data_IF_739808074210
#
_entry.id   IF_739808074210
#
_cell.length_a   1.000
_cell.length_b   1.000
_cell.length_c   1.000
_cell.angle_alpha   90.00
_cell.angle_beta   90.00
_cell.angle_gamma   90.00
#
_symmetry.space_group_name_H-M   'P 1'
#
loop_
_entity.id
_entity.type
_entity.pdbx_description
1 polymer ?
#
# COMPACT_ATOMS: atom_id res chain seq x y z
N UNK A 1 -13.18 -1.97 -31.62
CA UNK A 1 -12.48 -1.40 -30.69
C UNK A 1 -11.81 -2.63 -30.18
N UNK A 2 -10.44 -2.95 -30.17
CA UNK A 2 -9.68 -4.22 -29.94
C UNK A 2 -9.37 -3.81 -28.67
N UNK A 3 -9.96 -4.89 -28.05
CA UNK A 3 -10.04 -5.42 -26.57
C UNK A 3 -8.24 -5.99 -26.27
N UNK A 4 -7.48 -5.04 -25.62
CA UNK A 4 -6.52 -4.95 -25.51
C UNK A 4 -5.72 -6.01 -24.48
N UNK A 5 -5.94 -7.16 -25.45
CA UNK A 5 -5.55 -8.74 -24.71
C UNK A 5 -4.07 -8.19 -24.04
N UNK A 6 -3.95 -8.17 -22.36
CA UNK A 6 -3.11 -8.78 -21.52
C UNK A 6 -2.13 -9.62 -22.35
N UNK A 7 -0.60 -9.22 -22.14
CA UNK A 7 0.50 -10.42 -22.31
C UNK A 7 0.63 -11.09 -21.48
N UNK A 8 1.01 -12.43 -21.79
CA UNK A 8 1.37 -13.57 -21.01
C UNK A 8 2.82 -12.76 -19.25
N UNK A 9 3.38 -11.46 -19.58
CA UNK A 9 3.84 -11.15 -18.53
C UNK A 9 3.38 -10.04 -18.37
N UNK A 10 2.39 -8.94 -18.37
CA UNK A 10 1.85 -8.51 -17.71
C UNK A 10 0.22 -9.05 -16.75
N UNK A 11 -0.09 -10.07 -17.20
CA UNK A 11 -0.50 -11.11 -16.66
C UNK A 11 0.10 -11.37 -15.31
N UNK A 12 1.19 -12.63 -15.56
CA UNK A 12 1.75 -12.35 -14.28
C UNK A 12 2.06 -11.49 -14.07
N UNK A 13 2.05 -10.27 -13.71
CA UNK A 13 2.47 -8.66 -12.87
C UNK A 13 1.46 -8.89 -12.24
N UNK A 14 0.08 -8.72 -12.94
CA UNK A 14 -1.32 -8.81 -12.04
C UNK A 14 -1.57 -9.65 -11.10
N UNK A 15 -1.43 -10.38 -11.38
CA UNK A 15 -1.50 -11.79 -10.69
C UNK A 15 -0.39 -11.59 -9.02
N UNK A 16 0.56 -11.19 -9.03
CA UNK A 16 1.24 -10.73 -7.97
C UNK A 16 0.42 -9.75 -6.96
N UNK A 17 -0.05 -8.75 -7.77
CA UNK A 17 -1.16 -7.66 -6.97
C UNK A 17 -2.32 -8.55 -6.29
N UNK A 18 -2.77 -9.65 -6.48
CA UNK A 18 -3.80 -10.53 -6.18
C UNK A 18 -3.16 -11.06 -5.02
N UNK A 19 -2.21 -11.91 -4.91
CA UNK A 19 -0.87 -12.41 -3.67
C UNK A 19 -0.91 -11.70 -2.94
N UNK A 20 -0.24 -10.45 -3.57
CA UNK A 20 -0.15 -9.55 -2.00
C UNK A 20 -0.86 -8.88 -1.17
N UNK A 21 -1.78 -8.51 -2.03
CA UNK A 21 -3.22 -7.76 -1.12
C UNK A 21 -3.91 -8.47 -0.09
N UNK A 22 -3.58 -10.13 -0.02
CA UNK A 22 -4.05 -10.69 1.03
C UNK A 22 -3.26 -10.18 2.39
N UNK A 23 -2.15 -9.90 2.44
CA UNK A 23 -1.38 -9.67 3.25
C UNK A 23 -1.52 -8.88 3.93
N UNK A 24 -2.06 -7.45 2.69
CA UNK A 24 -2.36 -5.73 3.04
C UNK A 24 -3.33 -6.18 4.03
N UNK A 25 -4.53 -6.89 3.95
CA UNK A 25 -5.52 -7.13 4.59
C UNK A 25 -5.74 -7.72 5.76
N UNK A 26 -4.30 -8.67 6.42
CA UNK A 26 -4.50 -9.45 7.24
C UNK A 26 -3.75 -8.86 8.33
N UNK A 27 -2.55 -7.71 7.91
CA UNK A 27 -1.84 -6.69 8.34
C UNK A 27 -3.10 -5.47 8.81
N UNK A 28 -3.96 -4.85 8.44
CA UNK A 28 -4.82 -3.90 8.65
C UNK A 28 -6.36 -5.00 9.80
N UNK A 29 -6.05 -5.90 9.96
CA UNK A 29 -7.30 -6.25 10.52
C UNK A 29 -6.93 -7.65 11.90
N UNK A 30 -6.77 -8.73 11.24
CA UNK A 30 -6.27 -10.35 11.83
C UNK A 30 -5.03 -10.44 12.55
N UNK A 31 -3.66 -9.61 12.12
CA UNK A 31 -2.69 -9.18 12.78
C UNK A 31 -2.78 -8.63 14.46
N UNK A 32 -3.60 -7.39 14.40
CA UNK A 32 -4.00 -6.56 15.64
C UNK A 32 -4.65 -7.35 16.38
N UNK A 33 -5.72 -8.42 16.14
CA UNK A 33 -6.74 -8.95 17.08
C UNK A 33 -5.22 -10.05 17.68
N UNK A 34 -4.79 -10.71 17.10
CA UNK A 34 -3.89 -11.91 17.53
C UNK A 34 -2.80 -10.63 18.60
N UNK A 35 -2.20 -9.99 18.34
CA UNK A 35 -1.85 -9.02 18.94
C UNK A 35 -2.12 -8.82 20.04
N UNK A 36 -3.89 -8.29 20.27
CA UNK A 36 -4.34 -7.82 21.07
C UNK A 36 -4.42 -8.94 22.70
N UNK A 37 -4.64 -10.26 21.40
CA UNK A 37 -4.79 -11.82 22.40
C UNK A 37 -3.05 -11.84 22.94
N UNK A 38 -2.14 -11.63 22.31
CA UNK A 38 -1.25 -11.99 22.61
C UNK A 38 -0.79 -10.78 24.59
N UNK A 39 -0.76 -9.33 24.06
CA UNK A 39 -1.00 -8.50 25.20
C UNK A 39 -1.41 -8.78 26.04
N UNK A 40 -3.04 -9.54 25.94
CA UNK A 40 -3.77 -9.70 27.63
C UNK A 40 -3.30 -10.57 28.17
N UNK A 41 -3.05 -11.35 27.14
CA UNK A 41 -2.03 -12.70 28.48
C UNK A 41 -1.01 -12.95 28.83
N UNK A 42 -0.52 -11.48 28.65
CA UNK A 42 0.86 -10.76 29.08
C UNK A 42 0.46 -9.87 30.14
N UNK A 43 -0.39 -9.55 30.31
CA UNK A 43 -1.11 -8.60 31.51
C UNK A 43 -0.56 -6.53 30.74
N UNK A 44 -0.30 -6.54 29.25
CA UNK A 44 -0.48 -5.36 29.15
C UNK A 44 -1.96 -4.64 29.45
N UNK A 45 -1.88 -3.53 29.22
CA UNK A 45 -2.83 -2.47 29.26
C UNK A 45 -2.91 -1.58 28.18
N UNK A 46 -4.28 -1.59 27.70
CA UNK A 46 -4.63 -0.88 26.06
C UNK A 46 -3.68 -0.15 25.97
N UNK A 47 -3.49 0.73 26.80
CA UNK A 47 -2.17 1.88 26.25
C UNK A 47 -0.92 1.05 26.04
N UNK A 48 -0.40 0.59 26.66
CA UNK A 48 0.66 -0.40 26.31
C UNK A 48 0.71 -0.99 24.97
N UNK A 49 -0.48 -1.65 24.95
CA UNK A 49 -1.09 -2.50 23.22
C UNK A 49 -0.46 -1.72 22.35
N UNK A 50 -1.14 -0.62 22.83
CA UNK A 50 -1.34 0.36 21.14
C UNK A 50 -0.12 0.91 20.81
N UNK A 51 0.50 1.57 21.82
CA UNK A 51 1.96 2.05 21.97
C UNK A 51 2.90 0.93 21.57
N UNK A 52 2.63 -0.19 21.34
CA UNK A 52 3.96 -1.08 20.71
C UNK A 52 4.00 -1.50 19.43
N UNK A 53 2.13 -1.70 19.22
CA UNK A 53 2.08 -1.56 18.22
C UNK A 53 2.51 -0.46 17.53
N UNK A 54 2.00 0.49 17.81
CA UNK A 54 2.55 1.90 16.92
C UNK A 54 4.16 2.11 16.68
N UNK A 55 4.81 1.57 18.12
CA UNK A 55 6.53 1.47 17.87
C UNK A 55 6.83 0.33 16.44
N UNK A 56 6.21 -1.04 16.78
CA UNK A 56 6.68 -1.79 15.64
C UNK A 56 6.15 -1.38 14.38
N UNK A 57 5.07 -0.93 14.00
CA UNK A 57 4.92 -0.21 12.71
C UNK A 57 5.65 0.95 12.45
N UNK A 58 6.32 1.44 13.22
CA UNK A 58 7.34 2.85 12.90
C UNK A 58 8.30 2.32 12.21
N UNK A 59 8.84 1.07 13.10
CA UNK A 59 10.13 0.62 12.78
C UNK A 59 10.32 0.21 11.98
N UNK A 60 9.02 -0.67 11.39
CA UNK A 60 9.06 -1.18 10.09
C UNK A 60 9.29 -0.16 8.64
N UNK A 61 8.14 1.13 8.94
CA UNK A 61 8.53 1.80 8.02
C UNK A 61 9.75 2.68 7.80
N UNK A 62 10.05 2.46 8.90
CA UNK A 62 11.95 3.81 9.13
C UNK A 62 12.78 2.38 8.32
N UNK A 63 12.88 1.06 8.46
CA UNK A 63 13.28 0.44 8.23
C UNK A 63 13.31 0.40 6.37
N UNK A 64 12.17 0.31 5.97
CA UNK A 64 12.18 0.37 4.62
C UNK A 64 12.49 1.70 4.01
N UNK A 65 12.09 2.88 4.97
CA UNK A 65 12.61 4.28 3.72
C UNK A 65 14.24 4.03 3.56
N UNK A 66 14.72 3.48 4.44
CA UNK A 66 16.41 3.27 4.51
C UNK A 66 17.01 2.09 2.98
N UNK A 67 15.83 1.03 3.41
CA UNK A 67 16.51 0.12 2.71
C UNK A 67 16.14 0.36 1.42
N UNK A 68 14.82 0.66 1.30
CA UNK A 68 13.85 0.93 -0.50
C UNK A 68 14.80 1.68 -1.06
N UNK A 69 15.36 2.73 -1.10
CA UNK A 69 15.72 3.44 -1.96
C UNK A 69 17.74 2.70 -2.49
N UNK A 70 18.12 2.26 -1.09
CA UNK A 70 19.43 1.52 -1.17
C UNK A 70 19.12 0.19 -2.04
N UNK A 71 18.60 -0.43 -2.00
CA UNK A 71 18.38 -1.96 -2.65
C UNK A 71 17.48 -1.34 -4.02
N UNK A 72 17.35 -0.34 -4.08
CA UNK A 72 16.20 -0.43 -5.23
C UNK A 72 17.43 0.32 -6.31
N UNK A 73 18.77 1.28 -6.06
CA UNK A 73 19.65 1.23 -6.36
C UNK A 73 20.41 -0.01 -6.83
N UNK A 74 20.23 -1.11 -6.29
CA UNK A 74 20.98 -1.91 -6.77
C UNK A 74 20.48 -2.84 -7.81
N UNK A 75 18.95 -2.97 -7.07
CA UNK A 75 18.39 -3.54 -8.20
C UNK A 75 18.11 -2.79 -9.56
N UNK A 76 18.24 -2.01 -9.91
CA UNK A 76 18.54 -0.78 -10.81
C UNK A 76 19.44 -1.73 -12.03
N UNK A 77 20.91 -2.80 -11.31
CA UNK A 77 22.02 -3.16 -12.09
C UNK A 77 21.75 -4.10 -12.73
N UNK A 78 22.52 -4.89 -13.77
CA UNK A 78 21.71 -6.04 -14.67
C UNK A 78 21.69 -7.23 -13.93
N UNK A 79 20.74 -8.01 -13.96
CA UNK A 79 19.95 -9.60 -13.52
C UNK A 79 20.06 -8.98 -11.85
N UNK A 80 20.18 -8.14 -11.12
CA UNK A 80 20.14 -8.08 -9.80
C UNK A 80 18.62 -7.75 -9.12
N UNK A 81 17.32 -7.36 -10.30
CA UNK A 81 16.16 -7.04 -9.64
C UNK A 81 15.41 -8.41 -9.37
N UNK A 82 15.38 -9.24 -9.79
CA UNK A 82 14.72 -10.11 -9.21
C UNK A 82 15.38 -11.21 -8.52
N UNK A 83 16.45 -11.20 -8.18
CA UNK A 83 17.56 -11.84 -7.00
C UNK A 83 16.98 -10.62 -5.94
N UNK A 84 17.01 -9.50 -5.33
CA UNK A 84 16.34 -8.76 -4.61
C UNK A 84 14.79 -8.70 -4.27
N UNK A 85 13.86 -9.10 -5.03
CA UNK A 85 12.90 -8.84 -5.39
C UNK A 85 12.42 -10.53 -4.53
N UNK A 86 13.07 -11.53 -4.57
CA UNK A 86 13.48 -12.97 -4.08
C UNK A 86 13.65 -12.89 -2.30
N UNK A 87 14.75 -11.94 -2.17
CA UNK A 87 15.39 -11.83 -1.15
C UNK A 87 14.05 -11.32 0.27
N UNK A 88 13.38 -9.99 -0.25
CA UNK A 88 12.07 -9.48 0.32
C UNK A 88 11.15 -10.38 0.51
N UNK A 89 11.07 -11.00 -0.56
CA UNK A 89 9.44 -11.50 -1.17
C UNK A 89 9.63 -12.96 0.47
N UNK A 90 10.74 -13.53 0.23
CA UNK A 90 11.42 -14.73 1.06
C UNK A 90 11.19 -14.25 2.61
N UNK A 91 11.57 -12.88 2.87
CA UNK A 91 11.69 -12.14 4.14
C UNK A 91 10.35 -12.14 4.51
N UNK A 92 9.09 -11.91 3.79
CA UNK A 92 7.77 -11.71 4.01
C UNK A 92 7.40 -12.90 4.09
N UNK A 93 7.00 -13.81 3.23
CA UNK A 93 6.46 -15.42 3.13
C UNK A 93 7.25 -15.96 4.51
N UNK A 94 8.53 -15.99 4.97
CA UNK A 94 8.74 -16.39 6.11
C UNK A 94 8.05 -15.85 7.27
N UNK A 95 8.27 -14.39 7.45
CA UNK A 95 7.76 -14.11 8.37
C UNK A 95 6.20 -13.61 8.64
N UNK A 96 5.69 -13.55 7.54
CA UNK A 96 4.36 -14.48 7.80
C UNK A 96 4.17 -15.22 8.49
N UNK A 97 4.66 -16.48 7.97
CA UNK A 97 4.43 -17.83 8.87
C UNK A 97 5.15 -18.04 10.22
N UNK A 98 6.18 -17.05 10.21
CA UNK A 98 6.92 -17.26 11.29
C UNK A 98 5.77 -16.25 12.61
N UNK A 99 5.14 -15.47 12.32
CA UNK A 99 3.98 -15.09 13.19
C UNK A 99 2.70 -16.03 13.58
N UNK A 100 2.65 -17.54 12.92
CA UNK A 100 2.25 -18.41 13.54
C UNK A 100 2.71 -19.23 14.93
N UNK A 101 3.89 -19.40 14.99
CA UNK A 101 4.59 -20.06 15.92
C UNK A 101 5.06 -19.22 16.51
N UNK A 102 4.48 -18.41 17.00
CA UNK A 102 5.52 -17.22 18.13
C UNK A 102 3.85 -17.10 19.09
N UNK A 103 4.42 -16.88 20.28
CA UNK A 103 3.57 -17.16 21.64
C UNK A 103 3.69 -15.63 22.29
N UNK A 104 4.65 -15.13 22.54
CA UNK A 104 5.01 -14.16 23.36
C UNK A 104 5.29 -12.62 22.32
N UNK A 105 4.06 -11.60 22.88
CA UNK A 105 3.69 -10.69 22.10
C UNK A 105 5.11 -10.16 21.77
N UNK A 106 6.31 -9.81 22.72
CA UNK A 106 7.80 -9.37 21.96
C UNK A 106 8.28 -9.75 20.82
N UNK A 107 8.06 -10.87 20.87
CA UNK A 107 8.59 -11.60 19.64
C UNK A 107 8.17 -11.68 18.51
N UNK A 108 6.71 -12.00 18.86
CA UNK A 108 5.53 -11.05 17.53
C UNK A 108 5.78 -10.17 16.70
N UNK A 109 6.16 -8.97 17.51
CA UNK A 109 6.14 -7.41 16.99
C UNK A 109 7.51 -7.88 16.25
N UNK A 110 8.40 -8.27 16.86
CA UNK A 110 9.43 -8.31 15.98
C UNK A 110 9.36 -9.39 14.53
N UNK A 111 8.92 -9.95 14.87
CA UNK A 111 8.55 -11.03 13.42
C UNK A 111 7.94 -10.18 12.56
N UNK A 112 6.73 -9.31 13.48
CA UNK A 112 5.95 -8.46 12.50
C UNK A 112 6.78 -7.54 11.73
N UNK A 113 7.72 -7.13 12.17
CA UNK A 113 9.03 -5.63 11.53
C UNK A 113 9.42 -6.45 10.58
N UNK A 114 9.87 -8.27 10.75
CA UNK A 114 10.48 -8.37 9.93
C UNK A 114 9.08 -9.14 8.55
N UNK A 115 8.35 -8.77 9.06
CA UNK A 115 7.32 -9.61 7.95
C UNK A 115 6.99 -8.22 6.96
N UNK A 116 6.54 -7.12 8.13
CA UNK A 116 6.17 -6.29 7.13
C UNK A 116 7.54 -5.16 6.29
N UNK A 117 8.79 -5.40 6.66
CA UNK A 117 9.54 -5.10 5.85
C UNK A 117 9.95 -6.09 4.52
N UNK A 118 9.99 -7.24 4.70
CA UNK A 118 9.94 -8.34 3.80
C UNK A 118 9.08 -7.68 2.71
N UNK A 119 7.30 -7.55 3.33
CA UNK A 119 6.18 -6.75 2.25
C UNK A 119 6.35 -5.85 1.83
N UNK A 120 6.86 -4.76 1.99
CA UNK A 120 7.01 -3.56 1.61
C UNK A 120 8.13 -3.31 0.95
N UNK A 121 9.26 -3.99 1.28
CA UNK A 121 10.21 -3.69 0.26
C UNK A 121 10.42 -4.88 -1.17
N UNK A 122 9.49 -6.02 -0.97
CA UNK A 122 8.56 -6.79 -2.33
C UNK A 122 8.30 -5.63 -3.20
N UNK A 123 6.93 -4.78 -2.81
CA UNK A 123 6.50 -4.09 -3.73
C UNK A 123 7.15 -2.97 -4.49
N UNK A 124 8.45 -2.72 -3.58
CA UNK A 124 8.86 -1.65 -4.58
C UNK A 124 9.97 -2.03 -5.53
N UNK A 125 10.49 -3.59 -5.61
CA UNK A 125 10.95 -3.98 -6.69
C UNK A 125 10.00 -4.84 -7.65
N UNK A 126 8.59 -4.69 -7.21
CA UNK A 126 7.69 -5.29 -8.12
C UNK A 126 6.66 -4.62 -8.77
N UNK A 127 6.90 -3.05 -8.26
CA UNK A 127 6.43 -1.60 -8.77
C UNK A 127 7.38 -1.01 -9.62
N UNK A 128 8.75 -1.34 -9.46
CA UNK A 128 10.03 -1.37 -9.90
C UNK A 128 10.17 -1.83 -11.16
N UNK A 129 9.44 -3.03 -11.24
CA UNK A 129 9.45 -4.66 -12.97
C UNK A 129 8.37 -3.35 -13.75
N UNK A 130 7.76 -2.62 -13.44
CA UNK A 130 6.23 -1.68 -14.08
C UNK A 130 7.38 -1.98 -15.59
N UNK A 131 8.01 -1.03 -16.29
CA UNK A 131 8.94 -0.65 -16.90
C UNK A 131 9.56 -1.76 -17.89
N UNK A 132 9.69 -2.70 -17.14
CA UNK A 132 10.48 -3.93 -17.76
C UNK A 132 8.76 -4.67 -18.22
N UNK A 133 7.98 -5.23 -17.81
CA UNK A 133 6.36 -5.99 -18.06
C UNK A 133 5.65 -5.25 -19.26
N UNK A 134 5.86 -3.61 -19.36
CA UNK A 134 4.67 -3.22 -20.03
C UNK A 134 5.28 -2.19 -20.75
N UNK A 135 4.82 -1.50 -21.88
CA UNK A 135 5.36 -0.14 -22.53
C UNK A 135 4.64 1.11 -22.04
N UNK A 136 4.77 2.62 -22.14
CA UNK A 136 3.98 3.30 -21.39
C UNK A 136 2.53 3.81 -22.07
N UNK A 137 2.37 3.21 -23.31
CA UNK A 137 1.10 3.20 -23.49
C UNK A 137 0.04 2.61 -22.84
N UNK A 138 0.54 1.68 -22.52
CA UNK A 138 -0.45 0.68 -22.04
C UNK A 138 -0.42 0.63 -20.18
N UNK A 139 0.64 1.47 -19.28
CA UNK A 139 0.41 1.19 -18.19
C UNK A 139 -0.57 1.78 -17.44
N UNK A 140 -1.42 2.73 -17.97
CA UNK A 140 -2.77 3.10 -17.41
C UNK A 140 -3.56 1.83 -17.29
N UNK A 141 -3.52 1.08 -18.10
CA UNK A 141 -4.44 0.11 -18.44
C UNK A 141 -3.97 -1.21 -17.42
N UNK A 142 -2.82 -1.85 -17.46
CA UNK A 142 -1.74 -2.56 -16.68
C UNK A 142 -1.92 -2.48 -15.45
N UNK A 143 -1.90 -1.37 -14.54
CA UNK A 143 -1.93 -0.92 -12.95
C UNK A 143 -3.23 -1.19 -12.75
N UNK A 144 -3.94 -0.35 -13.92
CA UNK A 144 -5.43 -0.52 -13.07
C UNK A 144 -5.75 -1.83 -13.26
N UNK A 145 -5.66 -3.16 -13.87
CA UNK A 145 -5.91 -4.10 -13.37
C UNK A 145 -5.34 -4.67 -12.99
N UNK A 146 -4.29 -4.28 -12.49
CA UNK A 146 -3.13 -4.90 -10.91
C UNK A 146 -4.46 -4.86 -9.64
N UNK A 147 -4.57 -3.25 -10.08
CA UNK A 147 -5.31 -2.93 -8.32
C UNK A 147 -6.54 -3.42 -8.12
N UNK A 148 -7.48 -3.61 -9.69
CA UNK A 148 -8.46 -4.48 -9.22
C UNK A 148 -8.69 -5.58 -8.70
N UNK A 149 -8.04 -6.64 -9.89
CA UNK A 149 -7.76 -7.81 -9.19
C UNK A 149 -6.86 -8.30 -8.06
N UNK A 150 -6.01 -7.36 -7.35
CA UNK A 150 -5.87 -7.40 -6.18
C UNK A 150 -6.93 -6.76 -4.89
N UNK A 151 -7.51 -6.08 -5.30
CA UNK A 151 -8.54 -5.73 -4.48
C UNK A 151 -9.83 -6.77 -3.75
N UNK A 152 -10.08 -7.53 -5.82
CA UNK A 152 -11.04 -8.70 -5.27
C UNK A 152 -10.98 -9.63 -4.99
N UNK A 153 -9.16 -10.33 -5.42
CA UNK A 153 -8.23 -11.43 -5.01
C UNK A 153 -8.30 -11.87 -3.92
N UNK A 154 -7.73 -10.05 -3.15
CA UNK A 154 -7.39 -10.59 -0.97
C UNK A 154 -9.00 -10.56 -0.30
N UNK A 155 -9.61 -10.33 -1.19
CA UNK A 155 -11.34 -10.54 -0.39
C UNK A 155 -11.61 -12.06 -0.06
N UNK A 156 -11.27 -13.12 -0.74
CA UNK A 156 -11.03 -14.47 -0.66
C UNK A 156 -10.22 -15.08 0.15
N UNK A 157 -8.88 -14.87 0.65
CA UNK A 157 -8.34 -15.60 1.72
C UNK A 157 -8.33 -15.03 2.90
N UNK A 158 -8.76 -13.39 2.77
CA UNK A 158 -9.70 -12.48 4.18
C UNK A 158 -10.59 -13.21 4.61
N UNK A 159 -11.48 -13.47 3.55
CA UNK A 159 -12.80 -14.16 4.43
C UNK A 159 -12.91 -15.49 4.60
N UNK A 160 -11.67 -16.04 4.07
CA UNK A 160 -11.21 -17.27 4.79
C UNK A 160 -10.83 -17.29 5.81
N UNK A 161 -9.79 -16.42 6.18
CA UNK A 161 -9.14 -16.51 7.36
C UNK A 161 -9.93 -16.17 8.62
N UNK A 162 -10.62 -15.20 8.16
CA UNK A 162 -11.37 -14.18 9.07
C UNK A 162 -12.90 -15.08 9.89
N UNK A 163 -13.41 -16.22 8.74
CA UNK A 163 -14.35 -16.64 9.41
C UNK A 163 -13.98 -18.21 10.09
N UNK A 164 -12.56 -18.60 9.59
CA UNK A 164 -11.35 -19.27 10.22
C UNK A 164 -11.26 -18.66 11.89
N UNK A 165 -11.15 -17.82 12.10
CA UNK A 165 -10.66 -16.85 12.99
C UNK A 165 -11.98 -16.73 14.51
N UNK A 166 -13.02 -16.12 13.43
CA UNK A 166 -14.17 -15.96 14.34
C UNK A 166 -15.10 -17.06 14.78
N UNK A 167 -14.79 -18.32 13.58
CA UNK A 167 -15.40 -19.56 13.89
C UNK A 167 -14.53 -20.36 14.69
N UNK A 168 -13.41 -20.15 15.61
CA UNK A 168 -12.39 -21.07 16.15
C UNK A 168 -13.04 -21.93 17.22
N UNK A 169 -14.04 -21.17 17.95
CA UNK A 169 -14.28 -22.20 18.97
C UNK A 169 -15.17 -23.04 18.51
N UNK A 170 -16.51 -22.87 17.22
CA UNK A 170 -17.03 -23.49 17.00
C UNK A 170 -16.38 -24.90 16.14
N UNK A 171 -15.28 -24.32 16.15
CA UNK A 171 -14.07 -25.67 15.26
C UNK A 171 -13.52 -26.62 16.32
N UNK A 172 -13.72 -26.24 17.53
CA UNK A 172 -12.67 -26.78 18.47
C UNK A 172 -11.12 -26.53 18.43
N UNK A 173 -10.95 -25.52 17.61
CA UNK A 173 -9.33 -25.05 17.41
C UNK A 173 -9.35 -23.64 18.50
N UNK A 174 -8.07 -24.07 19.08
CA UNK A 174 -7.63 -23.08 19.62
C UNK A 174 -7.13 -21.56 18.91
N UNK A 175 -7.48 -19.98 19.74
CA UNK A 175 -7.05 -18.83 18.59
C UNK A 175 -5.73 -19.19 18.12
N UNK A 176 -4.49 -19.56 19.00
CA UNK A 176 -3.28 -19.56 18.46
C UNK A 176 -3.40 -20.49 16.68
N UNK A 177 -4.24 -21.97 16.69
CA UNK A 177 -4.25 -22.21 15.82
C UNK A 177 -4.96 -21.85 14.58
N UNK A 178 -6.23 -21.24 14.84
CA UNK A 178 -6.61 -20.66 14.14
C UNK A 178 -6.18 -19.56 13.03
N UNK A 179 -5.27 -18.50 14.00
CA UNK A 179 -4.49 -17.64 13.69
C UNK A 179 -2.93 -18.58 12.80
N UNK A 180 -2.20 -19.38 13.50
CA UNK A 180 -1.06 -19.86 12.48
C UNK A 180 -1.18 -20.34 11.33
N UNK A 181 -2.82 -21.29 11.05
CA UNK A 181 -3.49 -21.43 9.83
C UNK A 181 -3.92 -20.48 8.87
N UNK A 182 -4.58 -18.87 9.55
CA UNK A 182 -4.32 -17.88 8.48
C UNK A 182 -3.65 -17.18 8.57
N UNK A 183 -2.51 -17.23 9.12
CA UNK A 183 -1.09 -16.82 8.73
C UNK A 183 -0.09 -17.81 7.28
N UNK A 184 -0.27 -18.86 7.65
CA UNK A 184 -0.23 -20.07 6.51
C UNK A 184 -0.88 -20.23 5.19
N UNK A 185 -2.18 -19.79 4.95
CA UNK A 185 -3.29 -19.86 3.96
C UNK A 185 -2.59 -18.06 3.25
N UNK A 186 -2.88 -17.25 4.08
CA UNK A 186 -2.00 -16.09 3.74
C UNK A 186 -0.80 -16.41 2.86
N UNK A 187 -0.14 -16.43 3.26
CA UNK A 187 1.68 -16.98 3.16
C UNK A 187 1.54 -18.02 1.52
N UNK A 188 0.53 -19.01 1.49
CA UNK A 188 0.56 -19.80 0.51
C UNK A 188 0.05 -19.09 -0.89
N UNK A 189 -0.81 -18.30 -0.29
CA UNK A 189 -1.76 -17.69 -1.32
C UNK A 189 -0.73 -16.63 -2.19
N UNK A 190 -0.19 -15.73 -1.34
CA UNK A 190 1.03 -14.67 -1.77
C UNK A 190 1.82 -15.61 -2.41
N UNK A 191 1.78 -16.70 -2.54
CA UNK A 191 3.38 -17.58 -3.13
C UNK A 191 2.88 -17.68 -4.22
N UNK A 192 2.14 -18.60 -3.84
CA UNK A 192 0.78 -19.10 -5.39
C UNK A 192 0.62 -17.99 -6.45
N UNK A 193 0.20 -17.06 -5.94
CA UNK A 193 0.25 -15.96 -6.91
C UNK A 193 1.26 -15.58 -7.69
N UNK A 194 2.15 -15.30 -7.14
CA UNK A 194 3.69 -14.93 -7.06
C UNK A 194 4.31 -15.83 -8.38
N UNK A 195 3.97 -16.95 -8.18
CA UNK A 195 4.94 -17.80 -8.70
C UNK A 195 4.98 -18.01 -10.35
N UNK A 196 3.46 -17.59 -10.83
CA UNK A 196 3.57 -17.09 -12.77
C UNK A 196 4.68 -15.75 -12.87
N UNK A 197 4.96 -14.57 -12.18
CA UNK A 197 6.06 -13.49 -12.35
C UNK A 197 7.30 -13.71 -12.14
N UNK A 198 7.65 -14.73 -11.10
CA UNK A 198 9.51 -15.40 -11.15
C UNK A 198 9.35 -16.29 -12.32
N UNK A 199 8.51 -16.90 -12.62
CA UNK A 199 9.11 -17.58 -14.23
C UNK A 199 8.78 -16.65 -15.51
N UNK A 200 8.10 -15.69 -15.46
CA UNK A 200 8.07 -14.84 -16.52
C UNK A 200 8.57 -13.58 -16.49
N UNK A 201 9.57 -12.94 -15.29
CA UNK A 201 9.97 -11.66 -15.46
C UNK A 201 11.86 -11.52 -15.83
N UNK A 202 11.77 -11.14 -16.93
CA UNK A 202 13.09 -10.46 -17.52
C UNK A 202 13.33 -9.18 -17.14
N UNK A 203 14.59 -8.94 -16.84
CA UNK A 203 14.62 -7.49 -16.56
C UNK A 203 15.37 -6.87 -17.68
N UNK A 204 14.57 -5.83 -18.80
CA UNK A 204 14.81 -5.20 -19.66
C UNK A 204 15.83 -3.69 -19.59
N UNK A 205 15.19 -3.15 -18.60
CA UNK A 205 15.97 -2.08 -18.62
C UNK A 205 17.39 -1.99 -17.06
N UNK A 206 18.04 -1.56 -17.63
CA UNK A 206 19.00 -1.91 -16.34
C UNK A 206 20.56 -1.10 -16.61
N UNK A 207 21.20 -0.85 -15.24
CA UNK A 207 22.47 0.09 -15.43
C UNK A 207 23.76 -1.06 -15.59
N UNK A 208 24.53 -0.77 -16.69
CA UNK A 208 25.43 -1.79 -16.70
C UNK A 208 26.10 -1.90 -15.42
N UNK A 209 26.78 -3.34 -15.14
CA UNK A 209 27.62 -3.58 -13.75
C UNK A 209 28.85 -3.10 -13.56
N UNK A 210 28.73 -2.56 -12.57
CA UNK A 210 30.47 -2.02 -12.05
C UNK A 210 30.82 -2.33 -10.93
N UNK A 211 31.99 -2.48 -10.98
CA UNK A 211 32.91 -2.63 -9.80
C UNK A 211 32.38 -2.20 -8.52
N UNK A 212 32.30 -2.48 -6.93
CA UNK A 212 31.87 -1.82 -5.95
C UNK A 212 30.62 -1.74 -5.96
N UNK A 213 29.17 -2.28 -6.69
CA UNK A 213 27.86 -1.75 -6.90
C UNK A 213 27.20 -1.43 -5.64
N UNK A 214 27.52 -2.09 -4.43
CA UNK A 214 27.16 -1.49 -2.73
C UNK A 214 27.37 -0.20 -2.69
N UNK A 215 28.85 0.35 -2.48
CA UNK A 215 29.07 1.29 -1.87
C UNK A 215 28.23 2.53 -3.01
N UNK A 216 28.74 2.06 -4.34
CA UNK A 216 28.26 2.89 -5.30
C UNK A 216 26.61 3.52 -5.13
N UNK A 217 25.78 2.30 -5.03
CA UNK A 217 24.09 2.30 -4.89
C UNK A 217 24.46 3.73 -3.63
N UNK A 218 24.90 3.89 -2.44
CA UNK A 218 24.86 4.88 -1.70
C UNK A 218 25.48 6.21 -2.20
N UNK A 219 26.29 6.28 -2.78
CA UNK A 219 26.56 7.33 -3.62
C UNK A 219 25.58 7.84 -4.55
N UNK A 220 24.83 6.73 -5.19
CA UNK A 220 23.83 7.15 -6.26
C UNK A 220 22.90 8.14 -5.69
N UNK A 221 22.15 7.06 -4.85
CA UNK A 221 21.04 7.61 -3.89
C UNK A 221 21.40 8.64 -3.74
N UNK A 222 22.65 9.55 -2.67
CA UNK A 222 23.12 11.11 -2.52
C UNK A 222 22.40 11.70 -4.37
N UNK A 223 22.97 11.34 -5.14
CA UNK A 223 22.73 11.91 -6.59
C UNK A 223 21.57 12.27 -7.08
N UNK A 224 20.77 11.09 -7.12
CA UNK A 224 19.63 11.00 -7.45
C UNK A 224 18.59 12.11 -6.89
N UNK A 225 18.93 11.76 -5.79
CA UNK A 225 17.94 12.90 -4.68
C UNK A 225 18.36 14.14 -4.85
N UNK A 226 19.61 14.52 -5.31
CA UNK A 226 19.79 15.97 -5.49
C UNK A 226 19.52 16.20 -7.41
N UNK A 227 19.64 15.18 -8.43
CA UNK A 227 18.98 14.91 -9.50
C UNK A 227 17.41 15.12 -9.49
N UNK A 228 16.41 14.46 -8.27
CA UNK A 228 15.27 14.29 -8.64
C UNK A 228 14.31 16.25 -8.12
N UNK A 229 15.82 16.37 -7.21
CA UNK A 229 15.49 18.10 -7.00
C UNK A 229 15.35 18.93 -8.23
N UNK A 230 16.29 17.90 -9.38
CA UNK A 230 16.60 19.41 -10.05
C UNK A 230 15.89 18.94 -11.46
N UNK A 231 15.26 17.49 -11.74
CA UNK A 231 14.08 17.27 -12.21
C UNK A 231 12.86 18.01 -11.61
N UNK A 232 12.42 18.84 -11.97
CA UNK A 232 11.60 19.66 -11.25
C UNK A 232 10.29 19.03 -11.82
N UNK A 233 9.77 18.30 -12.61
CA UNK A 233 8.56 17.54 -12.97
C UNK A 233 8.58 16.33 -12.04
N UNK A 234 8.93 15.68 -11.90
CA UNK A 234 9.64 14.42 -11.15
C UNK A 234 9.53 15.20 -9.09
N UNK A 235 10.54 15.75 -8.91
CA UNK A 235 10.14 16.32 -7.86
C UNK A 235 8.90 17.54 -7.38
N UNK A 236 8.17 17.98 -8.29
CA UNK A 236 6.91 18.36 -7.47
C UNK A 236 5.70 16.95 -7.61
N UNK A 237 5.79 16.37 -8.72
CA UNK A 237 5.43 14.89 -8.37
C UNK A 237 5.15 14.56 -7.20
N UNK A 238 6.22 14.03 -6.40
CA UNK A 238 6.69 13.46 -5.37
C UNK A 238 6.60 14.08 -4.36
N UNK A 239 6.81 15.43 -4.10
CA UNK A 239 5.68 16.20 -3.15
C UNK A 239 4.46 15.93 -3.32
N UNK A 240 3.77 16.53 -4.19
CA UNK A 240 2.41 16.36 -4.92
C UNK A 240 1.77 14.79 -4.09
N UNK A 241 2.73 14.05 -4.64
CA UNK A 241 1.90 12.63 -3.99
C UNK A 241 2.56 12.37 -2.47
N UNK A 242 3.00 12.87 -1.92
CA UNK A 242 3.42 12.93 -0.62
C UNK A 242 2.26 13.50 -0.01
N UNK A 243 1.47 14.56 -0.11
CA UNK A 243 0.37 15.42 0.44
C UNK A 243 -0.69 14.48 0.19
N UNK A 244 -1.44 14.19 -0.98
CA UNK A 244 -2.27 13.50 -1.26
C UNK A 244 -2.71 12.16 -1.00
N UNK A 245 -1.42 11.55 -1.47
CA UNK A 245 -1.60 10.10 -1.05
C UNK A 245 -1.22 9.50 0.67
N UNK A 246 -0.95 11.07 0.91
CA UNK A 246 -0.80 10.48 2.83
C UNK A 246 -2.55 10.66 3.31
N UNK A 247 -3.57 12.05 2.62
CA UNK A 247 -4.70 11.64 3.25
C UNK A 247 -5.58 11.05 2.32
N UNK A 248 -5.08 9.89 1.40
CA UNK A 248 -5.93 8.86 1.24
C UNK A 248 -5.55 7.83 1.82
N UNK A 249 -4.11 7.51 2.49
CA UNK A 249 -3.88 6.22 3.05
C UNK A 249 -4.34 6.76 4.68
N UNK A 250 -4.25 7.98 4.79
CA UNK A 250 -4.85 8.22 6.49
C UNK A 250 -6.64 8.11 6.83
N UNK A 251 -7.70 8.64 5.46
CA UNK A 251 -8.60 7.94 5.67
C UNK A 251 -8.86 6.24 5.45
N UNK A 252 -8.19 5.83 4.81
CA UNK A 252 -8.30 3.85 5.04
C UNK A 252 -7.54 3.63 6.26
N UNK A 253 -6.69 4.16 6.95
CA UNK A 253 -6.09 3.49 8.04
C UNK A 253 -6.96 4.00 8.77
N UNK A 254 -7.25 5.05 8.87
CA UNK A 254 -7.59 5.62 10.59
C UNK A 254 -9.55 5.46 10.44
N UNK A 255 -9.90 5.05 9.11
CA UNK A 255 -11.57 4.83 9.07
C UNK A 255 -12.71 4.29 10.31
N UNK A 256 -12.29 2.78 10.04
CA UNK A 256 -12.51 2.02 11.71
C UNK A 256 -12.29 2.84 12.92
N UNK A 257 -11.15 3.13 12.72
CA UNK A 257 -11.04 3.80 14.37
C UNK A 257 -11.90 5.05 14.86
N UNK A 258 -11.75 5.44 13.59
CA UNK A 258 -12.89 6.76 13.54
C UNK A 258 -14.25 6.47 13.67
N UNK A 259 -14.86 5.68 13.29
CA UNK A 259 -16.22 5.25 13.50
C UNK A 259 -16.29 4.55 14.70
N UNK A 260 -15.38 3.59 15.17
CA UNK A 260 -15.69 3.25 16.69
C UNK A 260 -15.32 4.86 17.41
N UNK A 261 -14.68 4.94 17.53
CA UNK A 261 -15.02 6.45 18.29
C UNK A 261 -15.90 7.23 18.47
N UNK A 262 -16.79 7.50 16.95
CA UNK A 262 -18.66 7.76 16.43
C UNK A 262 -19.45 6.76 17.47
N UNK A 263 -19.03 5.74 17.82
CA UNK A 263 -20.11 4.47 18.41
C UNK A 263 -20.34 3.72 17.45
N UNK A 264 -20.15 3.60 16.36
CA UNK A 264 -20.64 2.41 15.19
C UNK A 264 -20.29 1.43 15.76
N UNK A 265 -20.88 0.61 15.31
CA UNK A 265 -20.52 -0.94 15.43
C UNK A 265 -19.87 -1.95 14.27
N UNK A 266 -18.99 -2.22 15.33
CA UNK A 266 -17.61 -2.88 14.38
C UNK A 266 -17.66 -3.84 13.85
N UNK A 267 -19.08 -4.78 14.11
CA UNK A 267 -18.97 -5.97 13.05
C UNK A 267 -19.56 -4.99 11.10
N UNK A 268 -20.36 -3.56 11.36
CA UNK A 268 -20.37 -3.16 9.91
C UNK A 268 -19.57 -2.40 9.46
N UNK A 269 -18.49 -1.95 10.57
CA UNK A 269 -17.15 -1.25 10.01
C UNK A 269 -16.38 -2.09 9.38
N UNK A 270 -16.01 -3.59 9.48
CA UNK A 270 -15.69 -4.42 9.29
C UNK A 270 -16.18 -4.88 7.88
N UNK A 271 -17.42 -5.08 7.54
CA UNK A 271 -18.32 -5.35 6.26
C UNK A 271 -17.82 -4.10 5.94
N UNK A 272 -18.32 -3.02 6.30
CA UNK A 272 -17.81 -1.51 5.19
C UNK A 272 -16.44 -1.97 4.26
N UNK A 273 -15.25 -2.27 4.93
CA UNK A 273 -13.88 -2.63 4.02
C UNK A 273 -13.82 -3.42 3.15
N UNK A 274 -14.65 -4.34 3.54
CA UNK A 274 -14.80 -5.37 2.17
C UNK A 274 -15.63 -4.81 1.61
N UNK A 275 -16.70 -4.19 1.65
CA UNK A 275 -17.56 -3.37 0.54
C UNK A 275 -16.54 -2.19 -0.27
N UNK A 276 -15.76 -1.66 0.35
CA UNK A 276 -14.81 -0.59 -0.58
C UNK A 276 -14.09 -1.66 -1.34
N UNK A 277 -13.26 -2.57 -0.61
CA UNK A 277 -12.71 -3.51 -2.19
C UNK A 277 -13.60 -4.23 -2.99
N UNK A 278 -14.62 -3.90 -2.56
CA UNK A 278 -15.76 -5.03 -4.00
C UNK A 278 -16.16 -3.56 -5.24
N UNK A 279 -16.11 -2.79 -4.45
CA UNK A 279 -16.65 -1.12 -5.19
C UNK A 279 -14.92 -0.65 -5.97
N UNK A 280 -13.89 -1.13 -5.16
CA UNK A 280 -12.19 -0.83 -5.71
C UNK A 280 -12.63 -1.53 -7.30
N UNK A 281 -12.63 -2.91 -6.92
CA UNK A 281 -12.31 -3.52 -8.42
C UNK A 281 -13.34 -3.07 -9.97
N UNK A 282 -14.59 -2.90 -10.04
CA UNK A 282 -15.12 -1.97 -10.99
C UNK A 282 -14.67 -1.23 -11.56
N UNK A 283 -14.43 -0.35 -9.81
CA UNK A 283 -14.16 1.20 -10.23
C UNK A 283 -12.36 1.17 -10.70
N UNK A 284 -11.56 0.60 -10.56
CA UNK A 284 -10.25 0.53 -11.12
C UNK A 284 -10.09 0.16 -12.33
N UNK A 285 -11.23 -0.72 -12.65
CA UNK A 285 -11.04 -0.74 -14.29
C UNK A 285 -11.56 0.67 -14.96
N UNK A 286 -12.61 0.56 -14.43
CA UNK A 286 -13.40 1.90 -15.18
C UNK A 286 -12.24 2.83 -15.16
N UNK A 287 -11.52 3.33 -14.33
CA UNK A 287 -9.99 4.23 -14.45
C UNK A 287 -9.15 3.95 -15.57
N UNK A 288 -9.03 2.38 -15.50
CA UNK A 288 -8.21 2.14 -16.61
C UNK A 288 -8.52 2.35 -18.31
N UNK A 289 -9.98 2.30 -18.09
CA UNK A 289 -11.07 2.58 -19.44
C UNK A 289 -10.83 4.14 -19.95
N UNK A 290 -10.89 4.39 -18.82
CA UNK A 290 -11.04 6.00 -18.77
C UNK A 290 -9.80 7.14 -19.41
N UNK A 291 -8.76 6.33 -18.75
CA UNK A 291 -7.04 6.57 -19.06
C UNK A 291 -6.79 6.37 -20.78
N UNK A 292 -7.61 6.13 -21.56
CA UNK A 292 -7.39 6.07 -22.55
C UNK A 292 -8.22 6.79 -23.52
N UNK A 293 -8.95 7.58 -22.81
CA UNK A 293 -9.75 8.98 -23.18
C UNK A 293 -9.06 10.33 -23.03
N UNK A 294 -8.32 10.07 -21.53
CA UNK A 294 -8.23 11.16 -20.69
C UNK A 294 -6.86 11.18 -20.46
N UNK A 295 -5.88 11.95 -20.38
CA UNK A 295 -4.93 11.41 -19.50
C UNK A 295 -4.47 11.58 -18.20
N UNK A 296 -3.80 10.86 -17.81
CA UNK A 296 -3.42 10.88 -16.29
C UNK A 296 -3.51 12.41 -14.94
N UNK A 297 -2.85 13.00 -16.27
CA UNK A 297 -2.91 14.45 -15.70
C UNK A 297 -4.42 15.89 -15.58
N UNK A 298 -5.72 14.68 -16.39
CA UNK A 298 -6.38 15.39 -16.12
C UNK A 298 -7.49 14.11 -14.88
N UNK A 299 -6.72 12.79 -14.62
CA UNK A 299 -7.95 11.97 -13.83
C UNK A 299 -7.05 12.04 -12.34
N UNK A 300 -5.78 12.45 -12.57
CA UNK A 300 -5.56 12.43 -11.25
C UNK A 300 -5.82 13.70 -10.28
N UNK A 301 -5.97 14.74 -10.87
CA UNK A 301 -6.76 15.91 -9.87
C UNK A 301 -7.77 15.22 -9.65
N UNK A 302 -9.23 15.10 -10.75
CA UNK A 302 -9.84 14.66 -10.53
C UNK A 302 -10.26 13.19 -9.37
N UNK A 303 -9.52 12.77 -8.96
CA UNK A 303 -9.84 11.74 -7.90
C UNK A 303 -9.35 12.18 -6.34
N UNK A 304 -8.36 13.18 -6.90
CA UNK A 304 -7.58 14.24 -5.20
C UNK A 304 -8.72 15.05 -4.90
N UNK A 305 -9.67 15.37 -5.88
CA UNK A 305 -10.41 16.15 -5.83
C UNK A 305 -11.79 15.66 -5.41
N UNK A 306 -12.10 14.83 -5.65
CA UNK A 306 -13.49 13.71 -5.25
C UNK A 306 -12.91 13.36 -3.46
N UNK A 307 -11.58 12.97 -3.03
CA UNK A 307 -11.06 12.80 -1.86
C UNK A 307 -11.02 14.06 -0.81
N UNK A 308 -10.89 15.01 -1.38
CA UNK A 308 -11.10 16.39 -0.64
C UNK A 308 -12.51 16.55 0.06
N UNK A 309 -13.55 15.79 -1.19
CA UNK A 309 -15.19 15.91 -0.62
C UNK A 309 -15.08 14.95 -0.07
N UNK A 310 -14.38 13.63 -0.56
CA UNK A 310 -14.55 12.47 1.06
C UNK A 310 -14.32 12.97 2.39
N UNK A 311 -13.10 13.74 2.48
CA UNK A 311 -12.69 14.68 3.62
C UNK A 311 -13.88 15.06 4.25
N UNK A 312 -14.39 16.27 3.53
CA UNK A 312 -15.57 16.99 4.12
C UNK A 312 -16.59 16.04 4.30
N UNK A 313 -16.83 15.10 3.29
CA UNK A 313 -18.15 14.24 4.03
C UNK A 313 -17.89 13.62 5.30
N UNK A 314 -16.95 13.43 5.47
CA UNK A 314 -16.39 12.38 6.98
C UNK A 314 -16.56 13.23 8.12
N UNK A 315 -16.06 14.53 8.02
CA UNK A 315 -16.83 14.71 8.92
C UNK A 315 -18.05 15.34 10.09
N UNK A 316 -18.95 15.17 8.59
CA UNK A 316 -20.57 15.40 8.94
C UNK A 316 -20.82 13.68 9.81
N UNK A 317 -20.00 12.72 9.31
CA UNK A 317 -19.98 11.25 9.81
C UNK A 317 -20.99 11.59 10.99
N UNK A 318 -22.02 10.88 11.05
CA UNK A 318 -22.61 10.04 12.42
C UNK A 318 -23.22 9.20 12.85
N UNK A 319 -23.51 8.70 11.26
CA UNK A 319 -24.48 7.06 11.75
C UNK A 319 -23.78 5.86 10.67
N UNK A 320 -24.07 5.03 11.03
CA UNK A 320 -23.25 3.79 10.22
C UNK A 320 -24.12 3.85 8.64
N UNK A 321 -25.11 4.29 8.39
CA UNK A 321 -25.60 4.03 7.16
C UNK A 321 -24.55 5.21 6.46
N UNK A 322 -24.10 6.68 6.65
CA UNK A 322 -23.28 7.28 6.16
C UNK A 322 -22.20 6.80 6.07
N UNK A 323 -21.49 5.74 7.25
CA UNK A 323 -20.02 5.04 7.21
C UNK A 323 -20.50 4.21 5.51
N UNK A 324 -21.22 3.83 5.55
CA UNK A 324 -21.08 3.12 4.32
C UNK A 324 -20.98 3.21 3.09
N UNK A 325 -21.84 5.22 3.16
CA UNK A 325 -21.53 5.52 1.89
C UNK A 325 -20.12 6.26 2.04
N UNK A 326 -19.62 6.77 2.65
CA UNK A 326 -18.19 6.82 3.06
C UNK A 326 -17.17 5.96 1.83
N UNK A 327 -17.57 4.35 2.91
CA UNK A 327 -16.75 3.19 2.12
C UNK A 327 -17.64 2.79 0.61
N UNK A 328 -17.86 3.31 0.17
CA UNK A 328 -18.29 3.34 -1.25
C UNK A 328 -17.89 4.38 -1.81
N UNK A 329 -17.94 5.88 -1.54
CA UNK A 329 -16.85 6.56 -1.82
C UNK A 329 -15.65 6.25 -2.10
N UNK A 330 -15.07 5.54 -1.24
CA UNK A 330 -13.84 5.43 -0.78
C UNK A 330 -13.07 4.34 -2.04
N UNK A 331 -14.20 3.52 -1.94
CA UNK A 331 -13.72 2.26 -2.64
C UNK A 331 -13.72 3.00 -4.52
N UNK A 332 -14.65 3.86 -4.99
CA UNK A 332 -14.83 4.40 -5.88
C UNK A 332 -14.02 5.28 -6.42
N UNK A 333 -12.86 5.79 -5.55
CA UNK A 333 -11.62 6.63 -6.38
C UNK A 333 -10.10 6.06 -5.94
N UNK A 334 -10.49 4.93 -4.73
CA UNK A 334 -9.25 4.55 -4.10
C UNK A 334 -8.31 3.79 -5.43
N UNK A 335 -9.11 2.62 -5.97
CA UNK A 335 -8.21 1.96 -7.58
C UNK A 335 -7.86 2.94 -8.42
N UNK A 336 -8.53 4.29 -8.64
CA UNK A 336 -8.35 5.23 -9.63
C UNK A 336 -6.56 5.91 -9.19
N UNK A 337 -6.90 6.46 -7.94
CA UNK A 337 -5.89 7.40 -7.66
C UNK A 337 -4.35 6.67 -7.60
N UNK A 338 -4.54 5.40 -6.92
CA UNK A 338 -3.44 4.76 -6.91
C UNK A 338 -2.81 3.77 -7.87
N UNK A 339 -3.81 3.38 -8.80
CA UNK A 339 -3.17 3.06 -10.01
C UNK A 339 -2.82 4.09 -11.50
N UNK A 340 -3.70 5.13 -11.80
CA UNK A 340 -2.97 6.61 -12.44
C UNK A 340 -1.50 6.93 -11.85
N UNK A 341 -1.52 6.92 -10.75
CA UNK A 341 -0.16 7.57 -9.92
C UNK A 341 0.94 6.64 -10.38
N UNK A 342 0.82 5.48 -9.61
CA UNK A 342 1.99 4.29 -10.06
C UNK A 342 2.48 4.76 -11.44
N UNK A 343 1.25 4.39 -12.40
CA UNK A 343 1.09 4.18 -14.01
C UNK A 343 2.24 5.67 -14.37
N UNK A 344 1.37 6.92 -14.15
CA UNK A 344 2.27 8.17 -14.43
C UNK A 344 3.30 7.99 -13.72
N UNK A 345 3.55 7.69 -12.79
CA UNK A 345 5.41 8.01 -12.12
C UNK A 345 6.08 6.83 -13.07
N UNK A 346 5.54 6.26 -13.42
CA UNK A 346 6.75 5.55 -14.24
C UNK A 346 6.47 5.73 -15.54
N UNK A 347 6.21 6.61 -16.05
CA UNK A 347 6.24 7.10 -17.58
C UNK A 347 7.15 8.59 -17.10
N UNK A 348 7.15 9.13 -16.14
CA UNK A 348 8.04 10.29 -15.80
C UNK A 348 9.50 9.94 -15.22
N UNK A 349 9.47 9.01 -14.90
CA UNK A 349 11.30 8.20 -14.62
C UNK A 349 12.02 7.92 -15.44
N UNK A 350 13.27 7.44 -15.88
CA UNK A 350 13.92 6.91 -16.37
C UNK A 350 13.94 5.61 -15.93
N UNK A 351 13.84 4.53 -17.31
CA UNK A 351 12.88 3.50 -16.77
C UNK A 351 14.58 2.37 -16.44
N UNK A 352 15.83 2.86 -16.21
CA UNK A 352 16.56 1.83 -16.01
C UNK A 352 17.08 2.56 -14.57
N UNK A 353 16.51 3.41 -14.06
CA UNK A 353 16.58 3.89 -12.57
C UNK A 353 15.20 3.66 -11.62
N UNK A 354 14.34 2.62 -12.60
CA UNK A 354 13.19 2.55 -11.36
C UNK A 354 13.05 1.88 -10.25
N UNK A 355 13.89 0.92 -9.69
CA UNK A 355 14.05 0.44 -8.33
C UNK A 355 14.27 1.74 -7.65
N UNK A 356 15.27 2.66 -7.92
CA UNK A 356 15.65 3.78 -6.92
C UNK A 356 14.41 4.53 -6.97
N UNK A 357 13.91 5.40 -7.94
CA UNK A 357 12.69 6.39 -7.88
C UNK A 357 11.45 5.46 -7.59
N UNK A 358 10.77 4.31 -7.38
CA UNK A 358 10.00 3.77 -6.54
C UNK A 358 10.07 3.45 -5.23
N UNK A 359 11.81 3.29 -4.85
CA UNK A 359 12.41 3.26 -3.34
C UNK A 359 11.88 4.79 -3.17
N UNK A 360 12.42 5.80 -3.73
CA UNK A 360 11.79 7.43 -3.56
C UNK A 360 10.26 7.12 -3.33
N UNK A 361 9.76 7.19 -3.86
CA UNK A 361 7.89 7.01 -4.12
C UNK A 361 7.22 6.46 -2.87
N UNK A 362 8.10 5.23 -2.53
CA UNK A 362 7.74 4.43 -1.41
C UNK A 362 7.84 5.08 -0.05
N UNK A 363 8.83 5.89 0.01
CA UNK A 363 9.28 6.88 1.15
C UNK A 363 8.40 7.59 1.33
N UNK A 364 7.77 8.43 0.05
CA UNK A 364 7.16 9.64 0.17
C UNK A 364 5.69 8.94 0.30
N UNK A 365 4.79 7.74 0.20
CA UNK A 365 3.94 7.16 0.75
C UNK A 365 4.08 7.08 2.00
N UNK A 366 4.96 5.84 2.48
CA UNK A 366 4.80 5.55 3.99
C UNK A 366 4.98 6.61 5.11
N UNK A 367 6.09 7.61 4.83
CA UNK A 367 6.64 9.14 5.62
C UNK A 367 5.25 10.36 5.25
N UNK A 368 4.01 9.96 4.74
CA UNK A 368 3.30 10.86 4.10
C UNK A 368 1.94 10.11 5.82
N UNK A 369 1.70 8.63 5.40
CA UNK A 369 1.18 7.77 6.38
C UNK A 369 1.23 8.58 7.76
N UNK A 370 2.73 8.77 8.23
CA UNK A 370 2.45 9.08 9.62
C UNK A 370 1.81 10.78 9.67
N UNK A 371 1.70 11.59 8.74
CA UNK A 371 1.81 12.65 9.24
C UNK A 371 -0.08 13.16 8.98
N UNK A 372 -0.77 12.57 8.53
CA UNK A 372 -1.80 12.78 8.07
C UNK A 372 -2.53 12.03 9.68
N UNK A 373 -1.95 10.99 9.78
CA UNK A 373 -2.65 10.36 10.92
C UNK A 373 -1.93 11.44 12.22
N UNK A 374 -0.85 11.79 12.28
CA UNK A 374 -0.52 12.98 13.37
C UNK A 374 -1.14 13.96 13.42
N UNK A 375 -1.63 14.58 12.47
CA UNK A 375 -2.00 15.78 11.98
C UNK A 375 -4.00 15.71 12.61
N UNK A 376 -4.51 14.50 13.01
CA UNK A 376 -5.63 14.06 13.24
C UNK A 376 -5.79 14.07 14.71
N UNK A 377 -4.73 13.10 15.21
CA UNK A 377 -4.51 12.79 16.44
C UNK A 377 -4.33 14.32 17.11
N UNK A 378 -3.46 15.35 16.63
CA UNK A 378 -3.17 16.35 17.37
C UNK A 378 -4.25 17.40 17.55
N UNK A 379 -4.81 17.60 16.21
CA UNK A 379 -6.21 18.23 16.03
C UNK A 379 -6.83 17.83 16.72
N UNK A 380 -7.62 16.73 16.98
CA UNK A 380 -8.43 16.18 17.65
C UNK A 380 -8.18 16.30 19.38
N UNK A 381 -7.26 16.58 19.72
CA UNK A 381 -6.65 16.59 21.28
C UNK A 381 -7.12 17.94 21.48
N UNK A 382 -6.58 18.79 20.78
CA UNK A 382 -6.29 20.23 20.54
C UNK A 382 -7.97 20.64 20.86
N UNK A 383 -8.89 20.31 20.09
CA UNK A 383 -10.07 20.79 19.74
C UNK A 383 -11.02 19.96 20.73
N UNK A 384 -10.75 18.79 21.10
CA UNK A 384 -11.77 17.81 21.71
C UNK A 384 -12.75 17.38 20.90
N UNK A 385 -12.48 17.81 19.58
CA UNK A 385 -13.39 17.35 18.19
C UNK A 385 -12.75 16.23 17.37
N UNK A 386 -12.81 14.94 16.96
CA UNK A 386 -12.22 13.69 16.16
C UNK A 386 -12.49 14.26 14.88
N UNK A 387 -13.56 14.93 14.62
CA UNK A 387 -14.39 15.00 13.17
C UNK A 387 -13.45 16.09 12.32
N UNK A 388 -12.75 17.29 13.48
CA UNK A 388 -12.35 18.42 13.22
C UNK A 388 -10.75 18.11 12.85
N UNK A 389 -10.50 17.11 13.56
CA UNK A 389 -9.46 16.50 13.19
C UNK A 389 -8.54 16.13 11.62
N UNK A 390 -10.22 15.03 11.16
CA UNK A 390 -10.41 14.48 10.38
C UNK A 390 -10.32 15.28 9.23
N UNK A 391 -11.52 15.81 9.42
CA UNK A 391 -11.56 17.58 8.28
C UNK A 391 -10.10 18.34 7.65
N UNK A 392 -9.06 18.12 8.49
CA UNK A 392 -7.90 18.74 8.39
C UNK A 392 -7.36 17.87 7.14
N UNK A 393 -7.56 16.59 7.12
CA UNK A 393 -7.24 15.97 5.79
C UNK A 393 -7.17 16.13 4.53
N UNK A 394 -8.37 17.34 4.62
CA UNK A 394 -8.62 17.81 3.26
C UNK A 394 -7.71 18.78 2.72
N UNK A 395 -7.34 19.48 3.70
CA UNK A 395 -6.10 20.57 3.53
C UNK A 395 -4.92 20.35 2.88
N UNK A 396 -4.56 18.76 3.13
CA UNK A 396 -3.71 17.60 2.53
C UNK A 396 -3.96 17.70 0.64
N UNK A 397 -5.17 17.33 0.55
CA UNK A 397 -5.71 17.00 -1.10
C UNK A 397 -5.85 18.30 -1.34
N UNK A 398 -5.48 19.74 -1.21
CA UNK A 398 -5.77 21.01 -1.54
C UNK A 398 -4.34 20.87 -2.18
N UNK A 399 -3.30 20.77 -1.08
CA UNK A 399 -1.91 21.32 -1.50
C UNK A 399 -1.38 20.05 -2.41
N UNK A 400 -1.41 18.65 -2.45
CA UNK A 400 -1.44 18.10 -2.99
C UNK A 400 -2.24 17.94 -4.61
N UNK A 401 -3.35 18.71 -4.85
CA UNK A 401 -3.94 19.55 -5.89
C UNK A 401 -3.29 20.54 -6.63
N UNK A 402 -2.67 21.66 -5.83
CA UNK A 402 -2.15 22.59 -6.10
C UNK A 402 -0.47 22.09 -6.94
N UNK A 403 0.33 21.35 -6.11
CA UNK A 403 1.24 20.91 -7.12
C UNK A 403 1.29 20.05 -8.01
N UNK A 404 0.31 19.02 -8.04
CA UNK A 404 -0.27 18.25 -8.82
C UNK A 404 -0.25 18.95 -10.16
N UNK A 405 -0.64 19.80 -10.01
CA UNK A 405 -1.42 20.51 -11.30
C UNK A 405 -0.26 21.04 -11.59
N UNK A 406 1.13 22.04 -10.56
CA UNK A 406 2.06 22.54 -11.30
C UNK A 406 3.00 21.57 -12.06
N UNK A 407 3.03 20.32 -11.26
CA UNK A 407 3.82 19.38 -12.11
C UNK A 407 3.46 18.69 -13.32
N UNK A 408 2.10 19.02 -13.84
CA UNK A 408 1.08 18.54 -14.54
C UNK A 408 1.57 19.67 -15.80
N UNK A 409 2.03 20.40 -15.94
CA UNK A 409 2.17 21.87 -16.49
C UNK A 409 3.69 21.86 -17.35
N UNK A 410 4.82 20.97 -16.46
CA UNK A 410 6.12 20.93 -16.97
C UNK A 410 6.40 19.98 -18.02
N UNK A 411 7.06 19.68 -19.06
CA UNK A 411 7.58 19.12 -19.74
C UNK A 411 8.22 17.82 -19.00
N UNK A 412 8.02 16.64 -20.27
CA UNK A 412 8.22 15.28 -19.74
C UNK A 412 9.91 15.47 -19.58
#
# INVERSE_FOLDING_TARGET
MSKLKLTPAERSWILYDVGNSAFTLLVATIIPIYFNFLAEQAGLSNVQYLAYWGYAASAATLLVAVLGPVFGALADTQGYKKPIFLLFLGVGLLGCVGLGFVRRWLWFLGIFVIARVGYSGSLIFYDSMFSDITEADRMDHVSSQGYAWGYIGSCIPFTVCLLLVLGAEGLGLSMVTAMALAFGITALWWLGFTLPLLRRYEQRHFVERRPHAIRESFARLGRTLARARQEKKIFLFLLAFFFYIDGVYTIIDMATAYGEALGLDSAGLLLALLVTQIVAFPSAILFGRLARRFSGEQLIPLCIAAYFGIAIYAMFLRTQGQFWVLAVLVGLFQGGIQALSRSYFARIIPANQSGEYFGLLDICGKGASFMGTTVVSVVSQLTGNISLGVGMIALLFLVGLFLFRKAAKLPA
#
